data_IF_550910452562
#
_entry.id   IF_550910452562
#
_cell.length_a   1.000
_cell.length_b   1.000
_cell.length_c   1.000
_cell.angle_alpha   90.00
_cell.angle_beta   90.00
_cell.angle_gamma   90.00
#
_symmetry.space_group_name_H-M   'P 1'
#
loop_
_entity.id
_entity.type
_entity.pdbx_description
1 polymer ?
#
# COMPACT_ATOMS: atom_id res chain seq x y z
N UNK A 1 -4.42 -1.89 -21.08
CA UNK A 1 -4.48 -3.63 -21.00
C UNK A 1 -5.59 -3.37 -19.76
N UNK A 2 -7.10 -3.94 -19.75
CA UNK A 2 -7.83 -4.00 -18.66
C UNK A 2 -7.05 -4.77 -17.16
N UNK A 3 -6.93 -4.32 -15.87
CA UNK A 3 -6.38 -4.42 -14.70
C UNK A 3 -7.66 -5.35 -13.97
N UNK A 4 -6.91 -6.92 -13.72
CA UNK A 4 -7.41 -8.01 -13.37
C UNK A 4 -7.77 -7.58 -12.17
N UNK A 5 -8.26 -8.69 -11.37
CA UNK A 5 -9.16 -8.71 -9.86
C UNK A 5 -7.51 -9.41 -9.09
N UNK A 6 -6.66 -9.45 -9.60
CA UNK A 6 -5.29 -10.17 -8.90
C UNK A 6 -4.33 -9.02 -9.58
N UNK A 7 -4.15 -8.46 -10.64
CA UNK A 7 -3.10 -7.31 -10.50
C UNK A 7 -3.40 -6.50 -9.65
N UNK A 8 -5.26 -5.76 -9.31
CA UNK A 8 -5.79 -4.61 -8.01
C UNK A 8 -5.16 -5.44 -6.72
N UNK A 9 -5.05 -6.47 -6.25
CA UNK A 9 -5.05 -7.37 -5.04
C UNK A 9 -3.44 -6.67 -5.25
N UNK A 10 -2.59 -7.19 -6.26
CA UNK A 10 -0.68 -7.24 -5.78
C UNK A 10 -0.60 -6.13 -6.05
N UNK A 11 -0.85 -5.17 -6.49
CA UNK A 11 -0.87 -3.52 -6.06
C UNK A 11 -1.50 -3.10 -4.87
N UNK A 12 -2.29 -3.60 -4.22
CA UNK A 12 -2.58 -2.94 -2.87
C UNK A 12 -1.38 -3.64 -2.03
N UNK A 13 -1.23 -5.05 -2.07
CA UNK A 13 0.11 -5.80 -1.20
C UNK A 13 1.24 -4.78 -1.43
N UNK A 14 1.18 -4.47 -2.47
CA UNK A 14 2.96 -3.91 -2.91
C UNK A 14 2.67 -2.35 -1.92
N UNK A 15 1.66 -1.87 -2.02
CA UNK A 15 1.61 -0.44 -1.08
C UNK A 15 1.71 -1.12 0.15
N UNK A 16 0.71 -1.49 0.45
CA UNK A 16 1.05 -1.76 2.35
C UNK A 16 2.45 -2.50 2.73
N UNK A 17 3.18 -3.56 1.82
CA UNK A 17 4.13 -3.80 2.17
C UNK A 17 5.30 -2.49 2.47
N UNK A 18 5.19 -1.67 1.13
CA UNK A 18 6.22 -0.49 1.44
C UNK A 18 5.38 0.37 2.15
N UNK A 19 4.34 0.34 2.69
CA UNK A 19 4.30 1.03 3.65
C UNK A 19 4.95 0.74 5.39
N UNK A 20 4.29 -0.51 5.55
CA UNK A 20 5.40 -1.45 6.59
C UNK A 20 6.91 -1.10 6.45
N UNK A 21 7.73 -1.47 5.09
CA UNK A 21 8.48 -1.11 5.40
C UNK A 21 9.46 0.70 5.83
N UNK A 22 8.55 1.77 4.99
CA UNK A 22 9.14 2.85 5.79
C UNK A 22 8.31 2.95 7.07
N UNK A 23 7.89 2.58 7.98
CA UNK A 23 7.43 2.66 9.41
C UNK A 23 8.54 2.01 10.14
N UNK A 24 9.21 0.60 9.37
CA UNK A 24 10.13 -0.21 10.24
C UNK A 24 11.27 0.74 10.28
N UNK A 25 11.69 1.55 9.28
CA UNK A 25 12.54 1.81 8.46
C UNK A 25 12.34 3.10 9.96
N UNK A 26 11.57 4.03 9.79
CA UNK A 26 11.44 5.13 10.69
C UNK A 26 11.46 4.60 12.08
N UNK A 27 11.01 3.18 12.54
CA UNK A 27 11.15 3.63 13.81
C UNK A 27 12.57 2.67 14.40
N UNK A 28 13.49 2.41 13.29
CA UNK A 28 14.79 2.34 13.47
C UNK A 28 15.67 3.70 13.31
N UNK A 29 15.20 4.65 13.16
CA UNK A 29 15.65 6.19 13.43
C UNK A 29 16.37 5.92 11.62
N UNK A 30 16.16 4.93 10.83
CA UNK A 30 17.07 5.25 9.52
C UNK A 30 16.08 6.27 8.11
N UNK A 31 17.10 6.56 7.11
CA UNK A 31 16.55 7.80 6.40
C UNK A 31 15.13 6.70 5.70
N UNK A 32 13.79 7.20 5.50
CA UNK A 32 12.74 6.70 4.47
C UNK A 32 13.11 6.87 3.17
N UNK A 33 13.29 6.20 2.43
CA UNK A 33 12.88 6.69 0.83
C UNK A 33 11.72 6.24 0.36
N UNK A 34 11.08 7.65 -0.21
CA UNK A 34 9.79 7.57 -0.94
C UNK A 34 10.01 7.87 -2.05
N UNK A 35 8.93 7.20 -2.69
CA UNK A 35 8.04 5.70 -2.28
C UNK A 35 8.77 4.79 -2.34
N UNK A 36 10.07 4.43 -3.07
CA UNK A 36 10.79 2.68 -3.44
C UNK A 36 12.16 3.66 -3.48
N UNK A 37 13.04 2.69 -3.04
CA UNK A 37 14.32 3.12 -3.48
C UNK A 37 14.58 3.02 -4.75
N UNK A 38 15.35 3.86 -5.60
CA UNK A 38 15.46 3.94 -6.75
C UNK A 38 14.36 4.44 -7.69
N UNK A 39 13.05 5.28 -7.27
CA UNK A 39 11.73 5.11 -7.51
C UNK A 39 11.42 7.03 -7.46
N UNK A 40 10.61 7.66 -8.15
CA UNK A 40 9.96 9.25 -7.76
C UNK A 40 8.67 8.82 -8.08
N UNK A 41 8.17 10.05 -7.30
CA UNK A 41 6.35 9.75 -7.18
C UNK A 41 6.44 10.34 -8.60
N UNK A 42 6.84 10.28 -9.56
CA UNK A 42 6.31 10.94 -10.86
C UNK A 42 6.38 9.46 -11.92
N UNK A 43 7.06 8.43 -11.38
CA UNK A 43 7.05 7.43 -11.49
C UNK A 43 6.49 6.04 -11.50
N UNK A 44 5.42 6.15 -10.18
CA UNK A 44 4.47 5.45 -9.77
C UNK A 44 3.75 4.31 -10.55
N UNK A 45 3.69 4.38 -12.14
CA UNK A 45 3.29 3.33 -12.99
C UNK A 45 4.05 2.16 -12.83
N UNK A 46 5.85 2.92 -12.79
CA UNK A 46 6.73 1.68 -13.13
C UNK A 46 6.67 1.05 -11.66
N UNK A 47 6.58 2.07 -10.26
CA UNK A 47 6.22 1.19 -9.35
C UNK A 47 5.31 -0.17 -9.28
N UNK A 48 3.82 0.48 -9.72
CA UNK A 48 3.30 -0.87 -9.66
C UNK A 48 3.35 -2.10 -10.63
N UNK A 49 4.31 -1.37 -12.04
CA UNK A 49 4.76 -2.76 -12.91
C UNK A 49 5.54 -3.63 -11.95
N UNK A 50 6.26 -2.93 -11.10
CA UNK A 50 7.29 -3.57 -9.96
C UNK A 50 6.19 -4.63 -9.46
N UNK A 51 5.15 -3.91 -8.23
CA UNK A 51 4.58 -4.52 -7.93
C UNK A 51 3.46 -5.78 -8.45
N UNK A 52 3.31 -5.86 -9.76
CA UNK A 52 2.69 -7.00 -10.24
C UNK A 52 4.01 -7.96 -10.50
N UNK A 53 5.69 -7.68 -10.91
CA UNK A 53 6.09 -8.61 -11.37
C UNK A 53 6.57 -9.40 -10.07
N UNK A 54 7.03 -8.60 -8.85
CA UNK A 54 6.81 -9.28 -7.51
C UNK A 54 5.60 -9.96 -7.35
N UNK A 55 4.48 -10.17 -7.68
CA UNK A 55 3.53 -11.31 -6.95
C UNK A 55 2.80 -11.88 -8.09
N UNK A 56 3.05 -11.93 -9.69
CA UNK A 56 2.71 -12.60 -10.84
C UNK A 56 2.98 -14.38 -10.68
N UNK A 57 3.67 -14.66 -9.78
CA UNK A 57 3.85 -16.50 -9.21
C UNK A 57 2.76 -16.44 -8.35
N UNK A 58 2.49 -15.68 -7.67
CA UNK A 58 1.36 -16.09 -6.69
C UNK A 58 -0.53 -16.28 -7.52
N UNK A 59 -0.83 -17.56 -7.01
CA UNK A 59 -2.17 -17.92 -6.95
C UNK A 59 -3.14 -16.72 -6.11
N UNK A 60 -4.48 -17.02 -6.64
CA UNK A 60 -5.31 -16.08 -6.54
C UNK A 60 -5.06 -16.32 -4.45
N UNK A 61 -5.35 -17.01 -4.12
CA UNK A 61 -5.55 -17.60 -2.76
C UNK A 61 -4.29 -16.97 -1.97
N UNK A 62 -2.93 -17.65 -2.43
CA UNK A 62 -1.86 -16.69 -1.96
C UNK A 62 -1.68 -15.33 -1.97
N UNK A 63 -2.61 -14.44 -2.85
CA UNK A 63 -2.45 -13.25 -2.78
C UNK A 63 -3.26 -12.77 -1.54
N UNK A 64 -4.91 -13.40 -1.47
CA UNK A 64 -5.51 -12.81 -0.74
C UNK A 64 -5.12 -13.45 0.77
N UNK A 65 -4.54 -14.67 1.21
CA UNK A 65 -3.81 -14.36 2.61
C UNK A 65 -2.59 -13.32 3.51
N UNK A 66 -1.76 -13.22 1.66
CA UNK A 66 -0.76 -12.11 1.95
C UNK A 66 -1.43 -10.57 2.36
N UNK A 67 -2.44 -10.63 1.51
CA UNK A 67 -3.08 -9.24 1.59
C UNK A 67 -3.82 -8.82 3.11
N UNK A 68 -4.69 -10.12 3.80
CA UNK A 68 -5.20 -9.91 4.61
C UNK A 68 -3.84 -10.04 5.46
N UNK A 69 -2.78 -10.73 5.63
CA UNK A 69 -2.07 -10.55 6.66
C UNK A 69 -0.94 -9.03 6.69
N UNK A 70 -1.10 -8.50 5.47
CA UNK A 70 -0.14 -7.09 5.45
C UNK A 70 -1.12 -6.20 6.10
N UNK A 71 -2.30 -6.57 5.91
CA UNK A 71 -3.38 -5.14 6.48
C UNK A 71 -3.30 -5.68 7.89
N UNK A 72 -3.41 -7.10 8.28
CA UNK A 72 -3.75 -7.27 10.28
C UNK A 72 -2.38 -6.57 10.34
N UNK A 73 -1.13 -6.63 10.11
CA UNK A 73 0.44 -6.10 10.32
C UNK A 73 0.28 -4.82 10.45
N UNK A 74 -0.05 -4.39 9.30
CA UNK A 74 -0.91 -2.65 9.38
C UNK A 74 -1.68 -1.89 10.27
N UNK A 75 -2.82 -2.83 10.46
CA UNK A 75 -3.91 -2.33 11.55
C UNK A 75 -2.94 -2.47 13.00
N UNK A 76 -2.25 -3.50 13.23
CA UNK A 76 -1.23 -3.25 15.00
C UNK A 76 -0.54 -2.10 14.89
N UNK A 77 0.79 -2.12 13.67
CA UNK A 77 1.23 -1.11 13.77
C UNK A 77 1.17 0.32 14.20
N UNK A 78 -0.12 0.53 13.32
CA UNK A 78 -0.50 1.81 13.42
C UNK A 78 -1.48 1.92 14.97
N UNK A 79 -1.79 0.90 14.93
CA UNK A 79 -2.60 1.32 16.48
C UNK A 79 -2.25 1.30 18.12
N UNK A 80 -0.34 0.88 17.52
CA UNK A 80 0.43 0.82 19.14
C UNK A 80 0.98 2.29 18.72
N UNK A 81 0.73 3.90 18.09
CA UNK A 81 1.03 4.77 17.64
C UNK A 81 -0.02 5.60 18.30
N UNK A 82 0.50 6.77 18.97
CA UNK A 82 -0.31 7.66 19.24
C UNK A 82 -0.43 8.81 18.54
N UNK A 83 -2.07 9.34 18.28
CA UNK A 83 -2.33 10.46 17.88
C UNK A 83 -1.30 11.55 17.32
N UNK A 84 -0.57 11.85 18.10
CA UNK A 84 0.45 12.77 18.05
C UNK A 84 1.53 12.29 17.22
N UNK A 85 1.68 11.67 17.77
CA UNK A 85 3.02 10.98 16.21
C UNK A 85 2.23 10.25 14.88
N UNK A 86 1.27 10.51 14.75
CA UNK A 86 0.12 9.93 13.63
C UNK A 86 0.07 11.56 12.69
N UNK A 87 -0.20 12.46 13.51
CA UNK A 87 -0.88 13.82 13.15
C UNK A 87 -0.17 14.60 13.83
N UNK A 88 0.47 15.05 14.78
CA UNK A 88 1.12 16.35 15.73
C UNK A 88 1.88 16.94 14.63
N UNK A 89 2.85 16.27 13.55
CA UNK A 89 3.77 16.53 12.62
C UNK A 89 3.88 16.47 11.47
N UNK A 90 4.14 17.18 10.18
CA UNK A 90 4.76 16.69 9.18
C UNK A 90 5.92 15.44 9.26
N UNK A 91 5.90 14.45 8.20
CA UNK A 91 6.64 13.41 8.55
C UNK A 91 7.37 13.69 7.04
N UNK A 92 6.65 13.54 5.90
CA UNK A 92 7.29 13.64 4.69
C UNK A 92 6.89 14.75 4.03
N UNK A 93 7.90 15.90 4.10
CA UNK A 93 7.56 17.09 3.38
C UNK A 93 6.44 17.91 4.41
N UNK A 94 4.99 18.38 3.88
CA UNK A 94 3.86 18.85 4.78
C UNK A 94 3.06 17.40 5.12
N UNK A 95 3.41 16.47 4.89
CA UNK A 95 2.23 15.42 5.00
C UNK A 95 2.64 14.59 5.96
N UNK A 96 1.67 14.28 7.26
CA UNK A 96 2.03 13.70 8.74
C UNK A 96 2.11 12.19 8.30
N UNK A 97 2.64 11.50 9.11
CA UNK A 97 2.84 10.06 9.05
C UNK A 97 1.57 9.57 8.65
N UNK A 98 0.15 9.51 9.37
CA UNK A 98 -0.79 9.30 9.47
C UNK A 98 -1.83 8.95 8.11
N UNK A 99 -1.41 10.82 7.49
CA UNK A 99 -1.29 10.70 6.18
C UNK A 99 -0.62 10.08 5.12
N UNK A 100 -0.05 10.31 5.18
CA UNK A 100 1.08 9.18 4.32
C UNK A 100 0.12 7.43 4.06
N UNK A 101 0.21 7.05 5.05
CA UNK A 101 0.22 5.91 5.75
C UNK A 101 -1.83 6.06 4.91
N UNK A 102 -2.49 6.64 5.10
CA UNK A 102 -3.74 6.86 4.38
C UNK A 102 -3.62 6.59 2.79
N UNK A 103 -2.57 7.54 2.06
CA UNK A 103 -2.11 7.63 0.84
C UNK A 103 -2.28 6.28 0.07
N UNK A 104 -1.60 5.55 0.94
CA UNK A 104 -1.07 4.11 0.43
C UNK A 104 -2.09 2.64 0.75
N UNK A 105 -2.98 3.01 1.67
CA UNK A 105 -3.74 1.76 2.77
C UNK A 105 -5.33 2.14 1.97
N UNK A 106 -6.05 2.70 3.26
CA UNK A 106 -7.39 3.00 3.23
C UNK A 106 -8.01 3.89 1.89
N UNK A 107 -7.20 4.63 1.25
CA UNK A 107 -7.71 5.41 0.11
C UNK A 107 -7.48 4.41 -1.19
N UNK A 108 -6.37 3.68 -1.56
CA UNK A 108 -6.51 2.85 -2.25
C UNK A 108 -7.33 1.38 -1.97
N UNK A 109 -7.66 0.73 -0.79
CA UNK A 109 -9.04 -0.08 -0.85
C UNK A 109 -10.47 0.75 -0.91
N UNK A 110 -10.42 1.85 -1.01
CA UNK A 110 -11.71 2.31 -1.36
C UNK A 110 -11.65 2.44 -2.93
N UNK A 111 -10.74 2.79 -3.22
CA UNK A 111 -10.45 3.07 -5.11
C UNK A 111 -10.75 1.35 -5.68
N UNK A 112 -10.07 0.63 -5.25
CA UNK A 112 -9.93 -0.98 -5.17
C UNK A 112 -10.89 -1.52 -5.12
N UNK A 113 -12.14 -1.03 -4.17
CA UNK A 113 -13.57 -1.55 -4.01
C UNK A 113 -14.47 -0.96 -5.02
N UNK A 114 -14.01 0.60 -5.65
CA UNK A 114 -15.35 0.82 -6.31
C UNK A 114 -15.25 0.12 -7.99
N UNK A 115 -13.59 -0.28 -8.34
CA UNK A 115 -13.28 -0.69 -9.75
C UNK A 115 -13.45 -2.44 -9.44
N UNK A 116 -13.80 -3.15 -7.94
CA UNK A 116 -14.02 -4.61 -8.29
C UNK A 116 -15.37 -4.64 -8.38
N UNK A 117 -16.22 -3.48 -7.79
CA UNK A 117 -17.91 -3.46 -7.67
C UNK A 117 -18.31 -3.25 -9.46
N UNK A 118 -17.29 -1.98 -10.27
CA UNK A 118 -17.92 -1.71 -11.38
C UNK A 118 -17.80 -3.15 -12.46
N UNK A 119 -16.20 -3.70 -11.87
CA UNK A 119 -16.38 -5.04 -12.92
C UNK A 119 -17.24 -6.35 -13.09
N UNK A 120 -17.43 -6.42 -11.75
CA UNK A 120 -18.79 -7.34 -11.28
C UNK A 120 -19.69 -7.15 -12.09
N UNK A 121 -20.47 -6.12 -11.45
CA UNK A 121 -21.65 -5.28 -12.58
C UNK A 121 -21.25 -6.00 -14.47
N UNK A 122 -20.26 -6.02 -14.93
CA UNK A 122 -19.96 -6.58 -16.49
C UNK A 122 -20.14 -7.74 -16.60
N UNK A 123 -19.77 -8.38 -14.92
CA UNK A 123 -19.70 -9.97 -15.58
C UNK A 123 -20.68 -11.01 -14.93
N UNK A 124 -21.58 -9.59 -14.38
CA UNK A 124 -23.14 -10.47 -13.74
C UNK A 124 -24.20 -10.65 -14.87
#
# INVERSE_FOLDING_TARGET
MMISPADLVAYLLGWNELVLRWLERDDRGEVVEFPETGFKWNQLGLLAQKFYADYQHLDWQNLLIRLAAVNHRLVETISSRTHDELYGSPWYGKWTKGRMIQFNTSSPYANARSRIRKWLKTVS
#
